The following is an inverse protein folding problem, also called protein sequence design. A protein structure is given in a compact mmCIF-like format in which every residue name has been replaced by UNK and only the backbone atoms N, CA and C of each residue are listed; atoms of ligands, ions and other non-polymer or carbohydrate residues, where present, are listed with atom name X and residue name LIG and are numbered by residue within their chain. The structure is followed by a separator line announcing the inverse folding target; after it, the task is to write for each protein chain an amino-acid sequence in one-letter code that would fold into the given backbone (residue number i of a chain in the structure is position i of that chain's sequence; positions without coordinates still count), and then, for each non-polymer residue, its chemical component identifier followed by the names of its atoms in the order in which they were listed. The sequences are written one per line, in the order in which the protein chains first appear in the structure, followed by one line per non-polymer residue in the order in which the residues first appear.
data_IF_094487140204
#
_entry.id   IF_094487140204
#
_cell.length_a   1.000
_cell.length_b   1.000
_cell.length_c   1.000
_cell.angle_alpha   90.00
_cell.angle_beta   90.00
_cell.angle_gamma   90.00
#
_symmetry.space_group_name_H-M   'P 1'
#
loop_
_entity.id
_entity.type
_entity.pdbx_description
1 polymer ?
#
# COMPACT_ATOMS: atom_id res chain seq x y z
N UNK A 1 7.84 -47.54 31.89
CA UNK A 1 8.46 -47.37 30.32
C UNK A 1 7.03 -47.49 29.67
N UNK A 2 6.32 -48.24 29.64
CA UNK A 2 5.12 -48.26 28.95
C UNK A 2 4.01 -46.77 28.76
N UNK A 3 3.62 -46.38 29.93
CA UNK A 3 2.83 -45.32 29.98
C UNK A 3 3.35 -43.85 28.94
N UNK A 4 4.92 -43.86 29.19
CA UNK A 4 5.19 -42.85 28.48
C UNK A 4 5.28 -43.21 26.68
N UNK A 5 5.24 -44.63 26.33
CA UNK A 5 5.53 -44.67 25.16
C UNK A 5 4.14 -44.15 24.53
N UNK A 6 3.01 -44.73 25.40
CA UNK A 6 1.69 -43.81 24.94
C UNK A 6 1.17 -42.59 24.68
N UNK A 7 1.84 -41.91 25.52
CA UNK A 7 1.58 -40.75 25.58
C UNK A 7 2.67 -40.08 23.98
N UNK A 8 3.82 -40.67 23.84
CA UNK A 8 4.65 -40.23 22.85
C UNK A 8 3.48 -40.70 21.23
N UNK A 9 3.13 -41.84 21.32
CA UNK A 9 2.11 -42.21 20.24
C UNK A 9 1.46 -41.02 19.79
N UNK A 10 0.18 -41.13 20.80
CA UNK A 10 -0.60 -40.31 21.11
C UNK A 10 -0.48 -38.93 20.26
N UNK A 11 1.17 -38.06 20.62
CA UNK A 11 1.34 -36.67 20.52
C UNK A 11 1.81 -36.55 18.94
N UNK A 12 2.50 -37.80 18.30
CA UNK A 12 3.15 -37.67 17.11
C UNK A 12 1.38 -38.22 15.73
N UNK A 13 0.44 -38.63 16.12
CA UNK A 13 -0.66 -38.77 15.53
C UNK A 13 -1.19 -37.36 15.22
N UNK A 14 -1.11 -36.67 16.37
CA UNK A 14 -1.95 -35.04 16.46
C UNK A 14 -0.73 -34.43 15.48
N UNK A 15 0.59 -34.38 15.94
CA UNK A 15 0.76 -33.54 14.64
C UNK A 15 0.84 -33.59 12.96
N UNK A 16 0.65 -35.45 12.82
CA UNK A 16 0.33 -35.70 11.24
C UNK A 16 -0.79 -34.84 10.96
N UNK A 17 -2.40 -35.09 11.38
CA UNK A 17 -3.41 -34.38 11.22
C UNK A 17 -3.57 -32.41 10.94
N UNK A 18 -2.30 -31.95 11.55
CA UNK A 18 -2.13 -30.93 11.37
C UNK A 18 -2.17 -30.37 10.00
N UNK A 19 -0.66 -31.27 9.18
CA UNK A 19 -0.67 -31.39 7.83
C UNK A 19 -1.27 -31.34 6.97
N UNK A 20 -2.85 -31.97 7.03
CA UNK A 20 -3.55 -32.20 5.94
C UNK A 20 -3.86 -30.81 5.42
N UNK A 21 -4.10 -29.79 6.11
CA UNK A 21 -4.58 -28.41 6.00
C UNK A 21 -3.77 -27.39 5.07
N UNK A 22 -2.24 -27.71 4.73
CA UNK A 22 -1.33 -27.19 4.38
C UNK A 22 -0.89 -27.78 2.93
N UNK A 23 -1.89 -28.43 2.07
CA UNK A 23 -1.31 -28.69 0.60
C UNK A 23 -2.97 -28.27 -0.29
N UNK A 24 -3.02 -26.68 -0.41
CA UNK A 24 -3.53 -26.29 -1.59
C UNK A 24 -2.69 -26.91 -2.46
N UNK A 25 -3.24 -27.55 -3.22
CA UNK A 25 -3.09 -28.15 -4.61
C UNK A 25 -3.74 -27.01 -5.60
N UNK A 26 -3.23 -25.75 -5.64
CA UNK A 26 -3.14 -24.79 -7.25
C UNK A 26 -3.02 -26.03 -8.15
N UNK A 27 -4.40 -26.18 -9.00
CA UNK A 27 -4.61 -26.49 -10.11
C UNK A 27 -3.96 -26.03 -11.16
N UNK A 28 -2.48 -26.71 -11.95
CA UNK A 28 -2.16 -26.38 -12.97
C UNK A 28 -3.33 -26.52 -14.23
N UNK A 29 -2.95 -25.75 -14.76
CA UNK A 29 -3.96 -25.09 -15.68
C UNK A 29 -2.62 -24.13 -16.82
N UNK A 30 -1.84 -24.50 -17.53
CA UNK A 30 -1.17 -23.63 -18.77
C UNK A 30 -1.32 -22.66 -19.45
N UNK A 31 -0.91 -21.64 -19.35
CA UNK A 31 -0.72 -20.63 -20.43
C UNK A 31 -0.87 -19.91 -20.27
N UNK A 32 -0.41 -18.27 -20.05
CA UNK A 32 -0.31 -17.29 -20.96
C UNK A 32 -0.05 -15.45 -19.55
N UNK A 33 1.25 -15.91 -19.92
CA UNK A 33 1.86 -14.50 -20.34
C UNK A 33 1.29 -13.13 -19.58
N UNK A 34 0.63 -13.35 -18.84
CA UNK A 34 0.38 -11.78 -17.45
C UNK A 34 0.51 -12.04 -16.32
N UNK A 35 2.01 -12.78 -15.94
CA UNK A 35 2.71 -12.88 -14.49
C UNK A 35 2.13 -11.12 -13.70
N UNK A 36 0.97 -10.86 -13.66
CA UNK A 36 0.61 -9.51 -12.52
C UNK A 36 1.34 -9.92 -11.44
N UNK A 37 2.81 -9.28 -11.20
CA UNK A 37 3.86 -9.30 -10.02
C UNK A 37 3.23 -9.47 -9.12
N UNK A 38 2.44 -10.61 -8.14
CA UNK A 38 2.05 -10.88 -7.20
C UNK A 38 2.43 -9.90 -5.87
N UNK A 39 3.40 -9.32 -6.10
CA UNK A 39 4.46 -8.76 -4.38
C UNK A 39 3.40 -7.27 -4.55
N UNK A 40 3.22 -7.46 -3.02
CA UNK A 40 2.49 -6.58 -2.15
C UNK A 40 2.51 -4.92 -2.53
N UNK A 41 1.59 -4.30 -2.49
CA UNK A 41 1.98 -2.91 -2.70
C UNK A 41 2.77 -2.51 -1.24
N UNK A 42 2.66 -3.04 -0.61
CA UNK A 42 3.73 -2.29 0.59
C UNK A 42 5.13 -2.49 0.29
N UNK A 43 5.42 -4.21 -0.29
CA UNK A 43 7.08 -4.30 -0.57
C UNK A 43 7.40 -2.73 -1.87
N UNK A 44 6.50 -2.94 -2.91
CA UNK A 44 6.98 -1.57 -3.51
C UNK A 44 7.20 -0.24 -2.99
N UNK A 45 5.96 -0.04 -2.44
CA UNK A 45 5.92 1.42 -1.37
C UNK A 45 7.44 1.44 -0.54
N UNK A 46 7.24 0.77 0.08
CA UNK A 46 8.52 0.49 1.21
C UNK A 46 10.15 0.28 0.39
N UNK A 47 10.02 0.09 -0.81
CA UNK A 47 11.56 0.37 -2.04
C UNK A 47 11.30 2.03 -2.52
N UNK A 48 10.27 2.17 -2.81
CA UNK A 48 10.38 4.10 -2.71
C UNK A 48 10.27 4.74 -1.68
N UNK A 49 10.55 4.18 -0.45
CA UNK A 49 10.90 5.11 0.39
C UNK A 49 9.36 5.69 1.12
N UNK A 50 8.59 4.80 1.03
CA UNK A 50 7.24 5.51 1.28
C UNK A 50 6.74 6.94 0.58
N UNK A 51 7.44 7.24 -0.47
CA UNK A 51 6.79 8.34 -1.38
C UNK A 51 7.27 9.73 -0.70
N UNK A 52 8.61 10.06 -0.33
CA UNK A 52 8.80 11.54 0.53
C UNK A 52 8.23 12.60 -0.14
N UNK A 53 8.34 12.52 -1.70
CA UNK A 53 8.36 13.79 -2.09
C UNK A 53 6.71 13.72 -2.54
N UNK A 54 6.13 13.20 -2.44
CA UNK A 54 4.58 12.73 -2.37
C UNK A 54 3.63 13.61 -1.05
N UNK A 55 4.91 12.98 0.25
CA UNK A 55 4.54 13.53 1.47
C UNK A 55 4.73 15.26 1.51
N UNK A 56 5.85 15.81 0.77
CA UNK A 56 6.41 16.90 0.45
C UNK A 56 5.45 17.84 -0.09
N UNK A 57 4.88 17.45 -1.16
CA UNK A 57 3.90 17.91 -2.59
C UNK A 57 2.24 18.02 -1.36
N UNK A 58 1.68 16.82 -0.78
CA UNK A 58 0.51 16.76 -0.22
C UNK A 58 0.42 18.07 0.68
N UNK A 59 2.10 18.04 1.73
CA UNK A 59 1.54 19.04 2.97
C UNK A 59 2.22 21.01 1.81
N UNK A 60 2.62 20.94 1.14
CA UNK A 60 2.66 21.99 0.14
C UNK A 60 1.54 22.34 -0.21
N UNK A 61 0.52 21.97 -1.08
CA UNK A 61 -0.76 21.80 -1.01
C UNK A 61 -1.82 22.46 -0.29
N UNK A 62 -1.72 21.61 1.30
CA UNK A 62 -2.68 21.55 2.14
C UNK A 62 -3.08 23.30 2.35
N UNK A 63 -2.14 23.97 1.95
CA UNK A 63 -2.43 25.94 2.57
C UNK A 63 -3.06 26.30 1.24
N UNK A 64 -2.72 25.92 -0.21
CA UNK A 64 -2.38 26.57 -1.28
C UNK A 64 -3.58 26.44 -2.29
N UNK A 65 -4.69 25.57 -1.92
CA UNK A 65 -5.69 24.86 -2.96
C UNK A 65 -5.12 24.46 -4.33
N UNK A 66 -6.11 24.35 -5.22
CA UNK A 66 -5.61 23.64 -6.28
C UNK A 66 -5.18 24.73 -7.45
N UNK A 67 -4.85 25.59 -6.96
CA UNK A 67 -4.68 26.88 -8.04
C UNK A 67 -3.04 27.63 -7.65
N UNK A 68 -2.64 26.52 -7.23
CA UNK A 68 -0.66 26.89 -7.08
C UNK A 68 -0.26 26.19 -8.20
N UNK A 69 0.00 26.72 -9.17
CA UNK A 69 1.30 26.54 -10.13
C UNK A 69 2.57 26.53 -9.64
N UNK A 70 2.97 25.15 -9.92
CA UNK A 70 4.29 25.07 -9.50
C UNK A 70 4.75 24.51 -8.24
N UNK A 71 4.33 23.07 -7.78
CA UNK A 71 5.00 22.41 -6.59
C UNK A 71 6.46 21.82 -7.20
N UNK A 72 7.38 22.45 -6.12
CA UNK A 72 8.90 21.49 -6.30
C UNK A 72 9.15 20.26 -6.33
N UNK A 73 7.78 19.86 -5.61
CA UNK A 73 8.38 18.17 -5.19
C UNK A 73 6.97 17.51 -5.97
N UNK A 74 6.54 17.98 -7.36
CA UNK A 74 5.37 17.44 -7.95
C UNK A 74 6.11 16.39 -8.84
N UNK A 75 7.10 16.57 -9.54
CA UNK A 75 7.75 16.05 -10.82
C UNK A 75 8.37 14.53 -10.21
N UNK A 76 8.75 15.00 -8.65
CA UNK A 76 9.53 13.61 -8.00
C UNK A 76 8.46 13.04 -7.55
N UNK A 77 7.56 13.45 -6.77
CA UNK A 77 6.29 12.31 -6.39
C UNK A 77 5.66 11.87 -8.28
N UNK A 78 5.58 12.61 -9.26
CA UNK A 78 4.87 11.92 -10.01
C UNK A 78 5.90 10.82 -10.45
N UNK A 79 7.07 10.64 -9.99
CA UNK A 79 8.33 9.58 -10.48
C UNK A 79 8.35 8.55 -9.95
N UNK A 80 7.96 9.08 -8.61
CA UNK A 80 8.07 7.73 -7.50
C UNK A 80 6.46 7.03 -7.50
N UNK A 81 5.54 7.79 -7.93
CA UNK A 81 4.43 6.88 -7.98
C UNK A 81 3.90 6.40 -9.87
N UNK A 82 4.78 6.82 -10.72
CA UNK A 82 5.31 5.67 -12.17
C UNK A 82 6.14 4.71 -11.58
N UNK A 83 6.84 4.72 -10.72
CA UNK A 83 7.65 3.43 -9.88
C UNK A 83 6.90 2.39 -9.35
N UNK A 84 5.31 2.54 -9.05
CA UNK A 84 4.23 1.78 -8.56
C UNK A 84 4.00 1.29 -9.31
N UNK A 85 3.15 0.05 -9.39
CA UNK A 85 2.19 -0.77 -10.28
C UNK A 85 1.03 0.14 -10.42
N UNK A 86 -0.24 0.28 -11.29
CA UNK A 86 -1.12 0.92 -11.47
C UNK A 86 -2.02 1.15 -10.27
N UNK A 87 -2.35 -0.54 -9.51
CA UNK A 87 -3.30 -0.81 -8.60
C UNK A 87 -2.49 -0.34 -6.94
N UNK A 88 -1.34 0.02 -6.89
CA UNK A 88 -0.38 0.78 -5.91
C UNK A 88 -0.10 1.73 -5.55
N UNK A 89 -0.74 2.75 -6.48
CA UNK A 89 -0.85 4.65 -6.20
C UNK A 89 -1.51 4.74 -5.43
N UNK A 90 -2.69 4.33 -5.82
CA UNK A 90 -3.88 4.64 -4.08
C UNK A 90 -3.32 4.39 -3.13
N UNK A 91 -2.87 3.69 -2.91
CA UNK A 91 -2.29 2.69 -1.49
C UNK A 91 -0.93 3.50 -1.08
N UNK A 92 -0.26 3.60 -1.89
CA UNK A 92 1.12 4.54 -1.55
C UNK A 92 0.62 6.17 -1.17
N UNK A 93 -0.09 6.36 -2.06
CA UNK A 93 -0.79 8.13 -1.63
C UNK A 93 -1.41 7.63 -0.34
N UNK A 94 -2.17 6.89 -0.08
CA UNK A 94 -3.17 7.19 1.03
C UNK A 94 -1.88 6.85 2.50
N UNK A 95 -0.79 6.30 2.43
CA UNK A 95 0.13 5.84 3.79
C UNK A 95 1.07 7.13 3.47
N UNK A 96 1.43 7.35 2.08
CA UNK A 96 2.08 8.57 2.30
C UNK A 96 1.50 10.22 3.07
N UNK A 97 -0.18 9.99 2.93
CA UNK A 97 -1.00 10.90 3.40
C UNK A 97 -0.73 10.92 4.97
N UNK A 98 -0.82 9.60 5.15
CA UNK A 98 -1.42 8.43 6.82
C UNK A 98 -0.07 9.10 7.50
N UNK A 99 1.29 8.81 6.94
CA UNK A 99 2.22 9.28 7.56
C UNK A 99 2.40 10.69 7.97
N UNK A 100 1.49 11.78 7.09
CA UNK A 100 1.79 13.31 7.08
C UNK A 100 1.18 13.83 8.38
N UNK A 101 -0.14 13.24 8.31
CA UNK A 101 -1.37 13.55 9.38
C UNK A 101 -0.35 13.21 10.36
N UNK A 102 -0.46 11.68 10.96
CA UNK A 102 0.35 11.70 11.77
C UNK A 102 1.59 12.58 12.38
N UNK A 103 2.62 12.76 11.50
CA UNK A 103 3.60 13.36 12.00
C UNK A 103 3.13 15.08 12.14
N UNK A 104 1.85 15.54 11.77
CA UNK A 104 1.79 16.85 12.21
C UNK A 104 0.96 16.84 13.32
N UNK A 105 0.06 15.35 14.07
CA UNK A 105 -0.88 15.65 15.00
C UNK A 105 -1.98 15.82 14.52
N UNK A 106 -2.43 15.78 13.13
CA UNK A 106 -3.89 16.41 12.09
C UNK A 106 -4.75 15.08 12.33
N UNK A 107 -6.08 15.37 13.08
CA UNK A 107 -6.40 14.16 13.06
C UNK A 107 -7.76 14.31 11.18
N UNK A 108 -7.98 12.82 10.85
CA UNK A 108 -8.58 12.68 9.85
C UNK A 108 -9.85 13.31 9.43
N UNK A 109 -10.88 14.02 10.22
CA UNK A 109 -11.51 14.58 9.96
C UNK A 109 -11.49 16.18 9.73
N UNK A 110 -10.40 16.81 9.70
CA UNK A 110 -10.74 18.23 10.13
C UNK A 110 -10.23 18.78 8.51
N UNK A 111 -10.36 19.71 8.36
CA UNK A 111 -10.38 20.57 6.92
C UNK A 111 -9.37 20.89 6.85
N UNK A 112 -7.83 20.33 7.51
CA UNK A 112 -6.34 20.18 7.00
C UNK A 112 -6.00 18.57 6.13
N UNK A 113 -7.08 17.96 6.70
CA UNK A 113 -6.66 16.22 6.57
C UNK A 113 -7.32 16.16 4.98
N UNK A 114 -8.46 17.22 5.01
CA UNK A 114 -9.57 17.07 3.89
C UNK A 114 -8.44 17.98 2.33
N UNK A 115 -8.03 18.92 2.76
CA UNK A 115 -6.92 19.98 1.92
C UNK A 115 -5.95 18.76 1.50
N UNK A 116 -5.17 18.08 2.37
CA UNK A 116 -4.07 17.09 1.87
C UNK A 116 -4.90 16.24 1.17
N UNK A 117 -6.11 15.37 1.39
CA UNK A 117 -6.75 14.20 0.64
C UNK A 117 -6.81 14.52 -0.62
N UNK A 118 -7.16 16.13 -1.29
CA UNK A 118 -7.80 16.64 -2.01
C UNK A 118 -6.30 16.79 -3.03
N UNK A 119 -5.55 17.12 -2.40
CA UNK A 119 -3.96 17.19 -3.59
C UNK A 119 -3.62 15.78 -3.62
N UNK A 120 -3.93 14.89 -2.47
CA UNK A 120 -3.37 13.69 -3.56
C UNK A 120 -4.16 12.79 -4.18
N UNK A 121 -5.64 13.26 -4.52
CA UNK A 121 -6.07 12.97 -5.46
C UNK A 121 -5.69 13.71 -6.89
N UNK A 122 -5.55 15.04 -6.92
CA UNK A 122 -5.03 15.91 -7.75
C UNK A 122 -3.81 15.57 -8.49
N UNK A 123 -2.57 14.68 -7.10
CA UNK A 123 -1.38 14.09 -7.63
C UNK A 123 -1.52 13.45 -8.80
N UNK A 124 -2.50 12.33 -8.70
CA UNK A 124 -2.56 11.55 -9.91
C UNK A 124 -2.86 11.97 -11.27
N UNK A 125 -3.70 12.95 -11.14
CA UNK A 125 -4.11 13.78 -12.26
C UNK A 125 -3.11 14.52 -13.16
N UNK A 126 -2.36 15.37 -12.39
CA UNK A 126 -1.55 16.19 -12.76
C UNK A 126 -0.21 14.96 -13.03
N UNK A 127 -0.33 14.24 -12.81
CA UNK A 127 1.02 13.12 -12.89
C UNK A 127 0.83 12.14 -14.05
N UNK A 128 -0.75 12.39 -14.76
CA UNK A 128 -1.61 11.64 -16.49
C UNK A 128 -1.33 10.57 -15.26
N UNK A 129 -1.38 10.14 -14.52
CA UNK A 129 -1.40 8.62 -14.25
C UNK A 129 -3.07 7.81 -13.95
N UNK A 130 -3.56 7.52 -14.58
CA UNK A 130 -4.80 6.19 -15.01
C UNK A 130 -5.58 6.53 -13.43
N UNK A 131 -6.34 7.63 -13.33
CA UNK A 131 -7.31 7.91 -12.03
C UNK A 131 -8.36 7.26 -12.17
N UNK A 132 -8.63 5.87 -11.42
CA UNK A 132 -9.49 5.82 -10.48
C UNK A 132 -9.37 6.63 -9.25
N UNK A 133 -10.46 7.28 -8.95
CA UNK A 133 -10.33 7.77 -7.29
C UNK A 133 -10.52 6.96 -6.46
N UNK A 134 -9.52 7.40 -6.04
CA UNK A 134 -8.89 6.77 -4.88
C UNK A 134 -9.34 7.16 -3.53
N UNK A 135 -9.78 6.10 -2.88
CA UNK A 135 -10.57 6.59 -1.54
C UNK A 135 -9.71 6.63 -0.25
N UNK A 136 -9.35 7.96 0.24
CA UNK A 136 -8.64 8.47 1.05
C UNK A 136 -8.39 8.96 2.32
N UNK A 137 -9.99 8.66 2.71
CA UNK A 137 -10.35 8.71 3.69
C UNK A 137 -10.07 7.23 4.92
N UNK A 138 -10.02 7.74 5.84
CA UNK A 138 -9.69 6.02 6.91
C UNK A 138 -10.57 4.57 6.60
#
# INVERSE_FOLDING_TARGET
MAKLALLIATFALAFFLVNASIYRTTDGDEENWYQHDRRPCQEQIWHQGYLPNCQWYLNEQAGRGQSAHGSRYLNSCCYELQNLRQDCRCQGLKQALGQQLKLQGVQWESQEAGDMCEAAETALYRCRLDSRRCDMHS
#
